data_IF_639425369180
#
_entry.id   IF_639425369180
#
_cell.length_a   1.000
_cell.length_b   1.000
_cell.length_c   1.000
_cell.angle_alpha   90.00
_cell.angle_beta   90.00
_cell.angle_gamma   90.00
#
_symmetry.space_group_name_H-M   'P 1'
#
loop_
_entity.id
_entity.type
_entity.pdbx_description
1 polymer ?
#
# COMPACT_ATOMS: atom_id res chain seq x y z
N UNK A 1 -25.56 -9.03 7.38
CA UNK A 1 -24.77 -8.15 7.18
C UNK A 1 -25.49 -6.91 6.75
N UNK A 2 -26.08 -5.82 7.55
CA UNK A 2 -26.80 -5.03 7.19
C UNK A 2 -26.46 -3.54 6.28
N UNK A 3 -27.18 -2.92 5.70
CA UNK A 3 -26.94 -2.17 4.27
C UNK A 3 -25.45 -0.56 5.10
N UNK A 4 -26.44 -0.69 6.02
CA UNK A 4 -25.00 0.64 6.76
C UNK A 4 -24.04 0.10 6.94
N UNK A 5 -23.67 -1.12 7.36
CA UNK A 5 -22.58 -1.67 8.01
C UNK A 5 -21.26 -2.36 6.79
N UNK A 6 -22.55 -3.08 5.10
CA UNK A 6 -22.08 -2.94 4.51
C UNK A 6 -20.73 -1.54 3.54
N UNK A 7 -21.58 -0.76 3.50
CA UNK A 7 -20.89 0.45 3.35
C UNK A 7 -19.81 0.74 4.12
N UNK A 8 -19.37 0.97 5.56
CA UNK A 8 -18.46 0.98 6.65
C UNK A 8 -17.46 0.26 6.06
N UNK A 9 -17.46 -1.06 5.50
CA UNK A 9 -16.82 -2.56 5.21
C UNK A 9 -16.19 -1.82 3.80
N UNK A 10 -17.27 -1.60 3.14
CA UNK A 10 -16.61 -1.58 1.48
C UNK A 10 -15.42 -1.63 1.10
N UNK A 11 -14.94 -0.56 1.31
CA UNK A 11 -13.29 0.07 1.20
C UNK A 11 -12.37 -0.52 1.62
N UNK A 12 -12.68 -1.01 2.89
CA UNK A 12 -11.56 -1.92 3.24
C UNK A 12 -11.65 -3.20 2.81
N UNK A 13 -12.54 -3.29 2.62
CA UNK A 13 -12.77 -4.95 1.85
C UNK A 13 -12.15 -4.96 0.38
N UNK A 14 -12.37 -3.79 -0.32
CA UNK A 14 -11.74 -3.75 -1.64
C UNK A 14 -10.13 -3.55 -1.61
N UNK A 15 -9.86 -2.81 -0.63
CA UNK A 15 -8.10 -2.76 -0.51
C UNK A 15 -7.82 -4.14 0.20
N UNK A 16 -8.21 -4.52 0.99
CA UNK A 16 -7.88 -5.93 1.55
C UNK A 16 -8.13 -7.21 0.68
N UNK A 17 -9.03 -7.11 -0.65
CA UNK A 17 -8.97 -7.87 -1.24
C UNK A 17 -8.64 -7.98 -2.57
N UNK A 18 -7.95 -6.93 -3.05
CA UNK A 18 -6.53 -6.19 -3.70
C UNK A 18 -5.44 -7.51 -3.45
N UNK A 19 -5.36 -7.62 -2.41
CA UNK A 19 -4.09 -8.16 -1.22
C UNK A 19 -4.07 -9.41 -1.42
N UNK A 20 -5.21 -10.40 -1.68
CA UNK A 20 -5.72 -11.67 -0.59
C UNK A 20 -5.80 -11.99 0.50
N UNK A 21 -5.88 -10.73 1.30
CA UNK A 21 -6.01 -10.83 2.97
C UNK A 21 -7.92 -10.87 3.15
N UNK A 22 -8.46 -10.53 2.12
CA UNK A 22 -10.01 -10.49 2.48
C UNK A 22 -10.70 -11.91 2.99
N UNK A 23 -11.15 -12.46 4.14
CA UNK A 23 -11.58 -13.47 4.21
C UNK A 23 -12.41 -14.11 3.68
N UNK A 24 -13.53 -13.40 2.94
CA UNK A 24 -14.40 -14.10 2.15
C UNK A 24 -13.95 -14.05 0.75
N UNK A 25 -13.08 -14.61 0.59
CA UNK A 25 -12.31 -14.38 -0.74
C UNK A 25 -12.18 -16.20 -1.00
N UNK A 26 -11.95 -16.47 -2.35
CA UNK A 26 -11.87 -17.82 -2.88
C UNK A 26 -10.16 -18.48 -2.40
N UNK A 27 -10.47 -19.44 -1.78
CA UNK A 27 -9.06 -19.81 -1.30
C UNK A 27 -8.26 -20.01 -2.15
N UNK A 28 -8.24 -20.01 -3.37
CA UNK A 28 -6.84 -20.23 -4.57
C UNK A 28 -6.34 -18.45 -4.43
N UNK A 29 -7.75 -17.64 -4.46
CA UNK A 29 -6.62 -16.19 -4.11
C UNK A 29 -6.23 -15.69 -3.28
N UNK A 30 -6.37 -16.51 -2.31
CA UNK A 30 -5.99 -16.14 -0.75
C UNK A 30 -4.35 -16.69 -0.54
N UNK A 31 -4.05 -17.84 -1.00
CA UNK A 31 -2.85 -18.26 -1.50
C UNK A 31 -2.13 -17.98 -2.54
N UNK A 32 -2.62 -17.83 -3.54
CA UNK A 32 -1.39 -17.47 -5.39
C UNK A 32 -1.44 -16.19 -5.31
N UNK A 33 -2.02 -15.21 -4.38
CA UNK A 33 -2.30 -13.77 -5.12
C UNK A 33 -1.02 -12.83 -3.80
N UNK A 34 -0.97 -13.57 -2.59
CA UNK A 34 -0.09 -12.96 -1.54
C UNK A 34 1.29 -13.98 -1.92
N UNK A 35 1.33 -15.31 -2.50
CA UNK A 35 2.60 -15.67 -2.78
C UNK A 35 3.29 -15.19 -3.88
N UNK A 36 2.74 -14.88 -4.79
CA UNK A 36 3.13 -13.76 -5.65
C UNK A 36 3.89 -12.33 -5.41
N UNK A 37 3.19 -12.28 -4.56
CA UNK A 37 3.81 -10.42 -3.86
C UNK A 37 4.60 -10.87 -3.11
N UNK A 38 4.99 -11.65 -2.20
CA UNK A 38 6.11 -12.44 -1.49
C UNK A 38 7.19 -12.69 -2.31
N UNK A 39 6.83 -13.49 -3.54
CA UNK A 39 8.02 -13.87 -4.49
C UNK A 39 8.43 -12.45 -4.78
N UNK A 40 7.55 -11.34 -5.12
CA UNK A 40 8.41 -10.32 -6.03
C UNK A 40 8.81 -9.46 -4.97
N UNK A 41 8.44 -9.30 -3.88
CA UNK A 41 9.21 -8.47 -2.53
C UNK A 41 10.52 -9.33 -2.77
N UNK A 42 11.06 -10.77 -2.27
CA UNK A 42 12.26 -11.39 -1.98
C UNK A 42 13.26 -11.19 -2.96
N UNK A 43 12.70 -10.74 -4.45
CA UNK A 43 13.36 -11.11 -5.47
C UNK A 43 13.81 -8.91 -5.38
N UNK A 44 13.09 -8.21 -5.24
CA UNK A 44 13.51 -6.95 -4.91
C UNK A 44 14.76 -7.18 -3.60
N UNK A 45 13.82 -7.06 -2.57
CA UNK A 45 15.04 -7.40 -1.72
C UNK A 45 16.13 -7.67 -1.76
N UNK A 46 16.96 -8.83 -2.50
CA UNK A 46 17.76 -9.41 -3.52
C UNK A 46 18.73 -8.59 -3.76
N UNK A 47 17.99 -7.83 -4.60
CA UNK A 47 18.61 -6.70 -5.85
C UNK A 47 18.64 -5.49 -4.66
N UNK A 48 18.06 -4.80 -3.71
CA UNK A 48 18.73 -3.88 -2.53
C UNK A 48 19.86 -4.48 -1.64
N UNK A 49 19.73 -5.25 -1.63
CA UNK A 49 21.43 -5.67 -0.96
C UNK A 49 22.38 -6.26 -1.30
N UNK A 50 22.12 -6.10 -2.46
CA UNK A 50 23.82 -6.19 -3.89
C UNK A 50 23.86 -4.92 -3.78
N UNK A 51 22.83 -4.01 -3.77
CA UNK A 51 23.24 -2.17 -4.44
C UNK A 51 23.83 -2.03 -3.23
N UNK A 52 23.56 -2.33 -2.05
CA UNK A 52 24.21 -1.62 -0.54
C UNK A 52 25.69 -2.39 -0.27
N UNK A 53 25.79 -3.56 -0.76
CA UNK A 53 27.41 -4.10 -0.68
C UNK A 53 27.90 -3.58 -1.64
N UNK A 54 27.57 -3.35 -2.97
CA UNK A 54 28.02 -2.08 -4.20
C UNK A 54 28.68 -0.60 -4.00
N UNK A 55 27.44 -0.11 -3.31
CA UNK A 55 27.74 1.29 -2.52
C UNK A 55 28.52 1.57 -1.09
N UNK A 56 28.76 0.46 -0.86
CA UNK A 56 29.22 0.43 0.64
C UNK A 56 30.71 1.71 0.77
N UNK A 57 30.81 2.44 1.14
CA UNK A 57 31.42 3.33 1.31
C UNK A 57 31.30 5.12 0.85
N UNK A 58 30.31 5.01 -0.03
CA UNK A 58 29.23 5.79 0.03
C UNK A 58 28.39 6.74 0.48
N UNK A 59 28.60 7.48 1.83
CA UNK A 59 27.11 7.59 3.07
C UNK A 59 26.04 7.78 2.30
N UNK A 60 25.71 8.74 1.13
CA UNK A 60 24.65 9.36 0.36
C UNK A 60 23.58 8.31 0.29
N UNK A 61 24.35 7.24 -0.88
CA UNK A 61 23.79 6.03 -1.00
C UNK A 61 23.60 4.72 -0.32
N UNK A 62 24.26 4.94 0.62
CA UNK A 62 24.21 3.84 1.52
C UNK A 62 22.97 4.42 2.41
N UNK A 63 22.96 4.82 2.85
CA UNK A 63 21.70 5.58 3.77
C UNK A 63 20.53 5.72 2.74
N UNK A 64 20.33 5.77 1.49
CA UNK A 64 19.40 5.57 0.95
C UNK A 64 18.99 3.80 0.64
N UNK A 65 19.98 3.04 0.66
CA UNK A 65 19.75 1.68 0.69
C UNK A 65 19.75 1.58 2.21
N UNK A 66 20.29 1.51 2.97
CA UNK A 66 19.37 1.16 3.94
C UNK A 66 18.11 1.00 4.66
N UNK A 67 17.57 2.85 4.22
CA UNK A 67 15.76 3.40 4.12
C UNK A 67 14.98 2.67 3.53
N UNK A 68 15.68 2.15 2.19
CA UNK A 68 14.83 1.20 1.42
C UNK A 68 14.50 -0.23 1.99
N UNK A 69 15.54 -1.02 2.42
CA UNK A 69 15.78 -2.23 2.59
C UNK A 69 15.37 -2.61 4.16
N UNK A 70 14.64 -1.47 4.79
CA UNK A 70 14.63 -1.38 6.39
C UNK A 70 12.90 -1.16 5.46
N UNK A 71 12.34 -0.61 5.07
CA UNK A 71 11.01 -0.42 4.35
C UNK A 71 10.37 -2.03 3.69
N UNK A 72 11.30 -2.39 2.69
CA UNK A 72 10.99 -3.70 1.92
C UNK A 72 11.03 -5.02 3.40
N UNK A 73 11.87 -4.88 4.16
CA UNK A 73 11.87 -6.14 5.41
C UNK A 73 10.69 -5.99 6.05
N UNK A 74 10.10 -4.78 6.21
CA UNK A 74 8.95 -4.52 7.32
C UNK A 74 7.72 -5.47 5.81
N UNK A 75 7.49 -4.40 4.82
CA UNK A 75 6.73 -5.61 4.02
C UNK A 75 6.89 -6.70 3.87
N UNK A 76 7.40 -7.09 3.57
CA UNK A 76 8.06 -8.78 3.29
C UNK A 76 7.80 -9.34 4.52
N UNK A 77 7.98 -9.05 5.53
CA UNK A 77 7.91 -9.99 7.27
C UNK A 77 6.20 -9.93 7.48
N UNK A 78 5.65 -8.76 6.90
CA UNK A 78 3.87 -8.47 7.06
C UNK A 78 3.16 -9.19 6.29
N UNK A 79 4.03 -9.80 4.85
CA UNK A 79 3.24 -10.16 4.02
C UNK A 79 3.22 -11.58 4.04
N UNK A 80 4.72 -12.72 4.58
CA UNK A 80 5.15 -13.46 4.99
C UNK A 80 4.31 -14.25 6.77
N UNK A 81 3.92 -13.48 6.85
CA UNK A 81 3.24 -13.38 7.97
C UNK A 81 1.99 -13.80 7.61
N UNK A 82 1.16 -12.74 7.24
CA UNK A 82 -0.10 -13.08 6.58
C UNK A 82 -0.32 -14.50 5.72
N UNK A 83 0.59 -15.04 5.10
CA UNK A 83 0.76 -15.94 4.18
C UNK A 83 0.83 -17.28 4.95
N UNK A 84 1.59 -17.06 5.92
CA UNK A 84 2.21 -18.34 7.07
C UNK A 84 0.97 -18.93 7.98
N UNK A 85 0.03 -17.66 8.72
CA UNK A 85 -0.67 -17.69 9.11
C UNK A 85 -2.03 -17.11 8.69
N UNK A 86 -2.19 -17.93 7.55
CA UNK A 86 -3.42 -17.25 6.57
C UNK A 86 -4.84 -17.60 7.21
N UNK A 87 -5.16 -19.17 8.05
CA UNK A 87 -5.85 -19.70 8.57
C UNK A 87 -6.57 -18.66 9.55
N UNK A 88 -5.33 -18.36 10.63
CA UNK A 88 -5.45 -17.44 11.97
C UNK A 88 -6.51 -16.21 11.65
N UNK A 89 -5.22 -15.42 10.45
CA UNK A 89 -5.33 -14.19 10.17
C UNK A 89 -6.96 -14.24 9.99
N UNK A 90 -7.45 -15.39 8.94
CA UNK A 90 -8.65 -15.28 8.26
C UNK A 90 -10.01 -15.47 9.31
N UNK A 91 -9.63 -16.39 10.37
CA UNK A 91 -10.59 -16.54 11.31
C UNK A 91 -10.77 -15.13 12.02
N UNK A 92 -9.28 -15.16 12.95
CA UNK A 92 -9.75 -13.27 13.56
C UNK A 92 -10.50 -12.55 12.49
N UNK A 93 -10.23 -11.96 11.60
CA UNK A 93 -10.58 -11.44 10.88
C UNK A 93 -12.57 -11.42 10.80
N UNK A 94 -12.79 -12.66 10.51
CA UNK A 94 -14.07 -12.81 10.31
C UNK A 94 -14.74 -12.81 11.93
N UNK A 95 -14.53 -13.44 12.69
CA UNK A 95 -15.05 -13.43 14.00
C UNK A 95 -14.66 -11.71 14.06
N UNK A 96 -13.54 -11.08 13.95
CA UNK A 96 -14.26 -9.39 14.31
C UNK A 96 -15.41 -8.77 13.50
N UNK A 97 -16.01 -9.07 12.08
CA UNK A 97 -16.16 -8.62 11.05
C UNK A 97 -18.16 -9.39 11.86
N UNK A 98 -17.98 -10.47 12.38
CA UNK A 98 -19.12 -10.95 12.88
C UNK A 98 -20.02 -9.98 14.08
N UNK A 99 -18.65 -10.06 15.28
CA UNK A 99 -18.94 -9.32 16.11
C UNK A 99 -19.52 -7.46 16.21
N UNK A 100 -18.49 -7.37 15.04
CA UNK A 100 -19.62 -5.83 14.33
C UNK A 100 -20.93 -5.81 14.08
N UNK A 101 -21.24 -6.88 13.23
CA UNK A 101 -22.62 -6.94 12.92
C UNK A 101 -23.30 -7.38 13.66
N UNK A 102 -22.74 -7.93 14.96
CA UNK A 102 -23.95 -7.99 16.00
C UNK A 102 -23.92 -6.91 16.96
N UNK A 103 -22.88 -6.27 17.13
CA UNK A 103 -22.92 -5.04 17.80
C UNK A 103 -23.96 -4.36 16.84
N UNK A 104 -23.90 -3.60 15.54
CA UNK A 104 -24.61 -3.27 14.82
C UNK A 104 -26.07 -3.93 15.10
N UNK A 105 -26.60 -4.93 15.09
CA UNK A 105 -27.78 -5.14 15.43
C UNK A 105 -28.72 -5.24 16.86
N UNK A 106 -27.29 -4.96 17.79
CA UNK A 106 -27.91 -4.65 19.38
C UNK A 106 -28.40 -3.79 19.79
N UNK A 107 -28.24 -2.64 18.81
CA UNK A 107 -28.04 -0.86 19.50
C UNK A 107 -29.65 -0.74 18.47
N UNK A 108 -30.85 -0.12 19.62
CA UNK A 108 -31.74 0.23 18.74
C UNK A 108 -32.58 1.30 19.06
N UNK A 109 -31.76 1.86 19.52
CA UNK A 109 -32.29 3.56 19.88
C UNK A 109 -31.35 4.56 18.93
N UNK A 110 -32.38 5.57 18.10
CA UNK A 110 -32.01 6.17 17.08
C UNK A 110 -30.71 7.09 17.39
N UNK A 111 -30.26 7.24 19.02
CA UNK A 111 -29.02 7.64 19.65
C UNK A 111 -28.22 7.34 19.52
N UNK A 112 -28.40 5.67 19.68
CA UNK A 112 -27.19 4.94 19.90
C UNK A 112 -26.30 4.89 18.42
N UNK A 113 -27.53 4.68 17.20
CA UNK A 113 -27.04 4.52 15.90
C UNK A 113 -26.78 5.94 15.55
N UNK A 114 -27.03 6.81 15.84
CA UNK A 114 -26.42 8.02 15.75
C UNK A 114 -24.96 7.96 15.54
N UNK A 115 -24.53 8.03 17.03
CA UNK A 115 -23.31 7.62 17.25
C UNK A 115 -22.59 6.80 16.52
N UNK A 116 -22.60 5.73 16.73
CA UNK A 116 -22.35 4.24 15.85
C UNK A 116 -22.14 4.83 14.26
N UNK A 117 -22.98 5.56 13.57
CA UNK A 117 -23.10 6.21 12.49
C UNK A 117 -21.89 7.42 12.05
N UNK A 118 -21.72 8.09 13.09
CA UNK A 118 -20.90 8.61 13.26
C UNK A 118 -19.23 8.61 13.43
N UNK A 119 -19.44 7.51 14.07
CA UNK A 119 -17.72 6.97 13.62
C UNK A 119 -17.85 6.28 12.83
N UNK A 120 -18.65 5.38 11.83
CA UNK A 120 -18.76 4.93 11.22
C UNK A 120 -17.85 5.86 10.02
N UNK A 121 -18.71 7.18 9.70
CA UNK A 121 -18.26 7.84 9.23
C UNK A 121 -16.93 8.94 9.24
N UNK A 122 -16.67 8.96 10.12
CA UNK A 122 -14.94 9.47 10.84
C UNK A 122 -14.39 8.33 10.01
N UNK A 123 -14.74 7.05 9.59
CA UNK A 123 -13.58 5.74 8.75
C UNK A 123 -13.98 6.00 7.47
N UNK A 124 -15.36 6.87 7.12
CA UNK A 124 -15.98 6.67 5.57
C UNK A 124 -15.38 7.83 4.86
N UNK A 125 -15.68 9.36 5.70
CA UNK A 125 -15.32 10.68 5.01
C UNK A 125 -14.20 10.88 4.09
N UNK A 126 -14.00 11.03 2.78
CA UNK A 126 -13.84 12.71 2.24
C UNK A 126 -14.93 13.42 1.79
N UNK A 127 -15.61 14.31 1.59
CA UNK A 127 -16.57 15.22 1.02
C UNK A 127 -16.99 15.36 1.95
N UNK A 128 -17.40 16.39 3.20
CA UNK A 128 -18.28 17.49 3.28
C UNK A 128 -17.10 18.33 3.81
N UNK A 129 -16.06 18.82 3.39
CA UNK A 129 -15.25 19.97 4.11
C UNK A 129 -15.42 21.12 3.82
N UNK A 130 -16.18 21.48 3.04
CA UNK A 130 -16.94 23.19 2.67
C UNK A 130 -18.30 23.19 3.26
N UNK A 131 -18.82 22.89 4.14
CA UNK A 131 -20.16 23.46 4.90
C UNK A 131 -20.66 23.32 6.18
N UNK A 132 -19.37 24.11 7.64
CA UNK A 132 -19.80 24.65 8.30
C UNK A 132 -19.22 23.48 9.66
N UNK A 133 -17.88 24.20 9.77
CA UNK A 133 -17.08 24.41 11.51
C UNK A 133 -17.74 22.74 12.05
N UNK A 134 -16.47 20.93 11.69
CA UNK A 134 -16.68 21.14 13.14
C UNK A 134 -15.05 20.50 12.40
N UNK A 135 -13.72 20.28 13.03
CA UNK A 135 -12.72 20.02 12.75
C UNK A 135 -12.82 19.01 13.96
N UNK A 136 -11.89 17.67 13.61
CA UNK A 136 -12.26 16.53 14.18
C UNK A 136 -13.12 14.96 13.74
N UNK A 137 -12.22 14.27 13.09
CA UNK A 137 -11.72 13.41 12.89
C UNK A 137 -11.77 13.15 11.45
N UNK A 138 -10.60 13.15 10.30
CA UNK A 138 -10.43 12.43 9.25
C UNK A 138 -9.45 11.97 8.77
N UNK A 139 -9.05 10.57 10.32
CA UNK A 139 -7.43 10.33 9.99
C UNK A 139 -7.39 9.04 9.41
N UNK A 140 -8.45 8.03 9.01
CA UNK A 140 -8.42 6.93 8.03
C UNK A 140 -8.22 6.77 6.60
N UNK A 141 -9.52 7.66 6.39
CA UNK A 141 -9.01 7.82 4.50
C UNK A 141 -8.35 9.22 4.34
N UNK A 142 -8.28 10.21 5.12
CA UNK A 142 -6.63 10.84 4.58
C UNK A 142 -5.31 10.07 4.57
N UNK A 143 -5.23 9.25 5.58
CA UNK A 143 -3.92 8.50 5.60
C UNK A 143 -3.93 7.46 4.29
N UNK A 144 -5.57 6.85 4.04
CA UNK A 144 -5.00 6.02 2.84
C UNK A 144 -5.19 6.99 1.42
N UNK A 145 -5.94 8.20 0.89
CA UNK A 145 -5.52 9.41 0.24
C UNK A 145 -4.63 9.87 0.03
N UNK A 146 -3.77 10.33 0.76
CA UNK A 146 -2.48 10.92 1.01
C UNK A 146 -1.63 9.70 0.73
N UNK A 147 -1.05 8.51 1.44
CA UNK A 147 -0.42 7.55 0.90
C UNK A 147 -0.55 7.45 -0.26
N UNK A 148 -1.78 7.23 -1.23
CA UNK A 148 -2.35 6.98 -2.72
C UNK A 148 -1.64 8.50 -3.36
N UNK A 149 -1.37 9.43 -3.04
CA UNK A 149 -1.28 10.58 -3.62
C UNK A 149 0.43 10.30 -3.42
N UNK A 150 0.95 10.40 -2.12
CA UNK A 150 2.28 10.00 -2.04
C UNK A 150 3.05 8.79 -3.01
N UNK A 151 2.71 7.37 -2.82
CA UNK A 151 2.97 6.26 -4.23
C UNK A 151 2.75 7.47 -5.42
N UNK A 152 2.00 8.23 -5.65
CA UNK A 152 1.91 8.77 -7.50
C UNK A 152 2.89 9.25 -7.17
N UNK A 153 3.18 10.47 -6.73
CA UNK A 153 4.54 11.70 -6.64
C UNK A 153 6.11 10.36 -6.69
N UNK A 154 5.79 9.62 -5.62
CA UNK A 154 7.27 9.01 -5.89
C UNK A 154 6.84 7.83 -7.53
N UNK A 155 5.68 7.68 -7.73
CA UNK A 155 6.38 6.63 -9.18
C UNK A 155 6.53 7.93 -10.47
N UNK A 156 6.33 8.86 -9.91
CA UNK A 156 6.45 9.74 -11.59
C UNK A 156 8.07 10.48 -10.88
N UNK A 157 8.70 10.03 -9.72
CA UNK A 157 9.98 10.75 -9.93
C UNK A 157 10.80 10.25 -11.51
N UNK A 158 10.74 8.97 -11.61
CA UNK A 158 11.90 8.72 -13.00
C UNK A 158 11.45 9.05 -14.04
N UNK A 159 9.86 9.41 -14.09
CA UNK A 159 9.57 9.71 -15.37
C UNK A 159 9.82 11.41 -15.56
N UNK A 160 10.38 12.11 -14.44
CA UNK A 160 10.01 13.86 -14.59
C UNK A 160 11.84 13.96 -15.82
N UNK A 161 13.33 13.41 -15.35
CA UNK A 161 14.22 13.47 -16.92
C UNK A 161 13.85 13.41 -17.85
N UNK A 162 12.61 12.56 -18.32
CA UNK A 162 12.35 12.21 -19.33
C UNK A 162 11.30 13.27 -20.46
N UNK A 163 10.33 13.70 -19.41
CA UNK A 163 9.34 14.35 -19.53
C UNK A 163 10.18 15.95 -19.68
N UNK A 164 10.95 16.57 -18.80
CA UNK A 164 11.89 17.64 -19.11
C UNK A 164 12.95 17.23 -20.99
N UNK A 165 13.65 16.31 -20.99
CA UNK A 165 14.12 16.15 -21.76
C UNK A 165 13.30 16.34 -23.10
N UNK A 166 12.18 16.37 -23.23
CA UNK A 166 11.28 16.25 -24.64
C UNK A 166 11.16 18.07 -24.17
N UNK A 167 10.95 18.90 -23.02
CA UNK A 167 10.30 20.00 -22.61
C UNK A 167 11.48 20.86 -22.96
N UNK A 168 12.82 20.56 -22.22
CA UNK A 168 14.04 21.64 -22.77
C UNK A 168 15.43 20.41 -22.87
N UNK A 169 15.17 20.23 -23.99
CA UNK A 169 16.23 19.17 -24.12
C UNK A 169 17.74 20.00 -23.75
N UNK A 170 18.57 19.16 -23.52
CA UNK A 170 20.03 19.52 -22.88
C UNK A 170 21.13 18.86 -24.23
N UNK A 171 22.15 18.99 -24.38
CA UNK A 171 23.49 18.81 -25.13
C UNK A 171 23.83 17.41 -24.43
N UNK A 172 23.38 17.07 -23.36
CA UNK A 172 23.94 16.12 -22.61
C UNK A 172 22.93 15.13 -22.09
N UNK A 173 22.60 13.99 -21.19
CA UNK A 173 21.71 13.22 -20.94
C UNK A 173 21.67 13.73 -19.41
N UNK A 174 20.32 13.87 -18.83
CA UNK A 174 20.60 13.77 -17.67
C UNK A 174 20.52 12.81 -16.89
N UNK A 175 20.89 12.24 -15.83
CA UNK A 175 21.44 11.50 -14.43
C UNK A 175 19.75 10.89 -14.20
N UNK A 176 19.79 9.41 -14.58
CA UNK A 176 18.00 8.97 -14.60
C UNK A 176 18.71 8.86 -12.89
N UNK A 177 17.24 8.69 -12.21
CA UNK A 177 16.20 8.61 -10.98
C UNK A 177 15.90 7.65 -10.85
N UNK A 178 15.92 6.32 -9.84
CA UNK A 178 15.22 5.35 -9.99
C UNK A 178 14.09 5.39 -9.00
N UNK A 179 12.78 4.91 -8.83
CA UNK A 179 12.30 4.71 -7.69
C UNK A 179 12.66 3.78 -6.54
N UNK A 180 13.20 2.73 -6.67
CA UNK A 180 14.16 2.09 -5.96
C UNK A 180 15.47 2.12 -6.40
N UNK A 181 16.51 2.13 -6.31
CA UNK A 181 17.88 1.97 -6.62
C UNK A 181 18.21 0.65 -6.43
N UNK A 182 18.31 -0.41 -7.19
CA UNK A 182 18.82 -1.28 -6.98
C UNK A 182 19.79 -2.43 -8.29
N UNK A 183 20.81 -3.35 -7.67
CA UNK A 183 21.68 -3.81 -8.39
C UNK A 183 20.78 -5.41 -9.19
N UNK A 184 20.50 -5.31 -10.24
CA UNK A 184 19.95 -6.14 -10.82
C UNK A 184 20.98 -6.79 -12.20
N UNK A 185 22.54 -6.91 -11.85
CA UNK A 185 23.53 -7.77 -11.92
C UNK A 185 23.44 -7.41 -13.93
N UNK A 186 23.43 -6.53 -14.16
CA UNK A 186 23.16 -5.73 -15.55
C UNK A 186 23.79 -4.45 -15.69
N UNK A 187 24.39 -4.39 -16.89
CA UNK A 187 25.25 -3.07 -16.91
C UNK A 187 24.46 -1.58 -16.99
N UNK A 188 24.45 -0.80 -16.18
CA UNK A 188 23.32 -0.13 -15.94
C UNK A 188 23.64 0.71 -16.94
N UNK A 189 24.41 1.64 -18.08
CA UNK A 189 24.72 2.52 -18.77
C UNK A 189 24.24 1.84 -20.37
N UNK A 190 25.02 0.25 -20.82
CA UNK A 190 24.29 -0.54 -21.90
C UNK A 190 22.77 -0.61 -21.94
N UNK A 191 22.19 -0.64 -20.60
CA UNK A 191 20.77 -1.34 -20.82
C UNK A 191 19.83 -1.27 -19.62
N UNK A 192 20.14 0.56 -19.36
CA UNK A 192 19.34 1.11 -18.97
C UNK A 192 18.31 2.43 -19.99
N UNK A 193 19.69 2.70 -20.76
CA UNK A 193 19.37 3.74 -21.67
C UNK A 193 19.54 3.58 -22.97
N UNK A 194 18.43 2.81 -23.80
CA UNK A 194 18.06 2.86 -25.52
C UNK A 194 18.54 4.34 -25.61
N UNK A 195 19.45 4.61 -26.55
CA UNK A 195 19.56 5.74 -27.27
C UNK A 195 18.86 6.21 -28.78
N UNK A 196 17.88 4.98 -29.33
CA UNK A 196 17.09 4.65 -30.13
C UNK A 196 15.69 3.23 -29.61
N UNK A 197 14.37 4.08 -30.15
CA UNK A 197 13.38 3.68 -29.84
C UNK A 197 13.52 2.03 -30.34
N UNK A 198 14.31 1.15 -31.36
CA UNK A 198 13.88 0.04 -32.22
C UNK A 198 14.81 -0.89 -31.58
N UNK A 199 15.23 -1.36 -30.37
CA UNK A 199 16.17 -2.39 -30.23
C UNK A 199 15.59 -2.90 -28.68
N UNK A 200 15.83 -4.18 -28.76
CA UNK A 200 14.86 -5.37 -28.21
C UNK A 200 15.63 -5.18 -26.90
N UNK A 201 16.70 -4.67 -26.45
CA UNK A 201 17.21 -4.24 -24.99
C UNK A 201 16.94 -3.65 -24.25
N UNK A 202 15.60 -2.79 -24.88
CA UNK A 202 14.48 -1.55 -24.42
C UNK A 202 13.52 -2.65 -23.47
N UNK A 203 13.13 -3.67 -23.43
CA UNK A 203 12.38 -4.57 -23.04
C UNK A 203 12.48 -5.02 -21.97
N UNK A 204 13.73 -5.65 -21.49
CA UNK A 204 14.29 -6.14 -20.35
C UNK A 204 14.12 -4.86 -19.45
N UNK A 205 14.16 -3.80 -19.61
CA UNK A 205 14.81 -2.13 -18.44
C UNK A 205 13.26 -2.15 -18.28
N UNK A 206 12.38 -1.68 -19.18
CA UNK A 206 10.53 -1.43 -18.60
C UNK A 206 10.59 -3.10 -17.99
N UNK A 207 10.66 -4.44 -18.30
CA UNK A 207 10.65 -5.46 -17.03
C UNK A 207 11.31 -4.79 -15.68
N UNK A 208 12.10 -4.50 -15.56
CA UNK A 208 12.81 -4.16 -14.66
C UNK A 208 12.05 -2.98 -13.95
N UNK A 209 11.61 -2.07 -14.55
CA UNK A 209 11.21 -0.94 -14.23
C UNK A 209 10.11 -0.96 -13.91
N UNK A 210 9.36 -1.97 -14.22
CA UNK A 210 7.57 -2.28 -14.14
C UNK A 210 7.83 -3.24 -12.74
N UNK A 211 8.67 -4.03 -12.75
CA UNK A 211 8.51 -5.33 -11.34
C UNK A 211 8.91 -3.85 -10.14
N UNK A 212 10.23 -3.19 -10.13
CA UNK A 212 10.48 -2.27 -9.18
C UNK A 212 8.93 -1.74 -8.50
N UNK A 213 8.41 -1.01 -9.59
CA UNK A 213 6.84 -0.17 -9.42
C UNK A 213 5.84 -1.27 -9.12
N UNK A 214 5.69 -2.14 -9.38
CA UNK A 214 4.90 -3.15 -8.34
C UNK A 214 4.78 -3.63 -7.77
N UNK A 215 6.36 -4.37 -6.81
CA UNK A 215 7.08 -4.42 -5.49
C UNK A 215 6.64 -3.26 -4.95
N UNK A 216 7.27 -1.87 -5.23
CA UNK A 216 7.05 -0.76 -4.43
C UNK A 216 5.50 -0.46 -4.00
N UNK A 217 4.62 -0.62 -5.04
CA UNK A 217 2.88 -0.50 -4.76
C UNK A 217 2.13 -1.39 -4.07
N UNK A 218 2.71 -3.13 -3.85
CA UNK A 218 2.62 -3.62 -3.25
C UNK A 218 2.98 -3.59 -1.36
N UNK A 219 4.62 -3.52 -1.55
CA UNK A 219 5.13 -2.96 -0.34
C UNK A 219 4.37 -1.78 0.33
N UNK A 220 3.66 -0.87 -0.43
CA UNK A 220 3.17 0.24 0.31
C UNK A 220 1.98 -0.18 0.93
N UNK A 221 0.90 -0.60 -0.56
CA UNK A 221 -0.18 -1.63 0.06
C UNK A 221 -0.27 -2.54 1.24
N UNK A 222 0.52 -3.34 1.24
CA UNK A 222 0.44 -4.27 2.34
C UNK A 222 0.47 -3.52 3.57
N UNK A 223 1.43 -2.39 3.82
CA UNK A 223 1.27 -1.55 4.96
C UNK A 223 0.59 -0.97 5.63
N UNK A 224 -0.53 -0.62 4.88
CA UNK A 224 -1.52 0.30 4.91
C UNK A 224 -2.55 -0.45 5.01
N UNK A 225 -2.96 -1.39 4.27
CA UNK A 225 -4.26 -2.04 4.31
C UNK A 225 -5.04 -2.48 5.34
N UNK A 226 -3.52 -3.58 6.28
CA UNK A 226 -4.33 -4.39 7.27
C UNK A 226 -3.92 -2.82 7.96
N UNK A 227 -3.52 -1.83 8.40
CA UNK A 227 -3.32 -0.74 9.69
C UNK A 227 -5.01 -0.08 9.64
N UNK A 228 -5.27 0.00 8.19
CA UNK A 228 -6.39 0.90 8.08
C UNK A 228 -7.95 -0.24 8.80
N UNK A 229 -7.65 -1.56 8.18
CA UNK A 229 -8.63 -2.66 8.77
C UNK A 229 -8.77 -2.43 10.74
N UNK A 230 -7.50 -2.62 11.09
CA UNK A 230 -7.20 -2.59 12.50
C UNK A 230 -7.92 -1.29 13.45
N UNK A 231 -7.73 0.61 12.30
CA UNK A 231 -8.22 1.41 12.96
C UNK A 231 -9.72 1.62 13.04
N UNK A 232 -10.27 0.58 11.61
CA UNK A 232 -11.40 0.75 11.57
C UNK A 232 -12.14 -0.30 12.64
N UNK A 233 -11.54 -1.45 13.32
CA UNK A 233 -12.16 -2.15 14.65
C UNK A 233 -12.07 -1.31 15.36
N UNK A 234 -11.13 -0.12 16.19
CA UNK A 234 -10.34 0.82 16.93
C UNK A 234 -11.94 1.39 17.08
N UNK A 235 -12.18 2.08 16.29
CA UNK A 235 -13.61 3.30 15.93
C UNK A 235 -14.26 2.73 16.41
N UNK A 236 -15.13 1.18 15.98
CA UNK A 236 -16.04 0.55 15.97
C UNK A 236 -15.81 0.59 17.74
N UNK A 237 -14.73 -0.15 18.31
CA UNK A 237 -14.47 -0.19 19.79
C UNK A 237 -14.96 0.81 20.71
N UNK A 238 -14.42 2.31 20.31
CA UNK A 238 -14.76 3.76 20.37
C UNK A 238 -16.10 3.96 20.51
N UNK A 239 -16.91 3.13 19.04
CA UNK A 239 -18.39 4.17 19.34
C UNK A 239 -19.33 3.10 20.29
N UNK A 240 -18.72 1.92 20.25
CA UNK A 240 -19.76 1.17 21.38
C UNK A 240 -19.46 1.63 22.86
N UNK A 241 -18.53 2.05 23.18
CA UNK A 241 -18.35 2.45 24.40
C UNK A 241 -19.00 3.99 24.43
N UNK A 242 -18.42 4.90 23.23
CA UNK A 242 -19.53 6.18 23.65
C UNK A 242 -21.20 6.29 23.47
N UNK A 243 -21.99 4.88 23.14
CA UNK A 243 -23.05 4.56 22.71
C UNK A 243 -23.65 4.12 23.93
N UNK A 244 -23.19 3.49 24.80
CA UNK A 244 -23.37 2.87 26.34
C UNK A 244 -23.51 3.78 27.32
N UNK A 245 -21.74 4.37 27.46
CA UNK A 245 -21.33 5.57 28.60
C UNK A 245 -22.03 6.85 28.14
#
# INVERSE_FOLDING_TARGET
>A
MQEDMLQYYSRNQFFLSQMGFWPYQSRMIKILLPFVFVSAEMSVLATQVLFLYDTWGDMSMTVEGIVNVIFLVGATLKLVNVVLNNKKFDIDLQHLLQLMDEHWQLFHSESEFHILRQYANIGHKITKLFRNNKIIVATCVFFAVYINIFVIMFMTIPLLPKVLDIIIPLNESRPSVFVIAGEWGVDKEKYYYPTSFSEPHIAYIKSILLHNYVAAIVSIRCMVNVDTMYIVCVLHSCSLFSAIG
#
